data_IF_429047104608
#
_entry.id   IF_429047104608
#
_cell.length_a   1.000
_cell.length_b   1.000
_cell.length_c   1.000
_cell.angle_alpha   90.00
_cell.angle_beta   90.00
_cell.angle_gamma   90.00
#
_symmetry.space_group_name_H-M   'P 1'
#
loop_
_entity.id
_entity.type
_entity.pdbx_description
1 polymer ?
#
# COMPACT_ATOMS: atom_id res chain seq x y z
N UNK A 1 -3.09 -13.96 -8.64
CA UNK A 1 -3.30 -12.96 -9.92
C UNK A 1 -4.84 -12.81 -9.88
N UNK A 2 -5.73 -13.01 -9.36
CA UNK A 2 -7.01 -12.45 -8.99
C UNK A 2 -7.46 -11.67 -8.43
N UNK A 3 -6.65 -11.39 -7.23
CA UNK A 3 -7.70 -10.96 -6.20
C UNK A 3 -6.74 -9.16 -6.01
N UNK A 4 -5.59 -8.45 -7.23
CA UNK A 4 -5.61 -7.56 -7.26
C UNK A 4 -6.86 -6.91 -8.15
N UNK A 5 -7.45 -7.44 -9.08
CA UNK A 5 -8.10 -6.97 -9.75
C UNK A 5 -9.61 -6.57 -9.34
N UNK A 6 -9.77 -7.36 -8.51
CA UNK A 6 -11.18 -6.98 -7.38
C UNK A 6 -11.14 -6.10 -6.81
N UNK A 7 -10.00 -5.42 -6.15
CA UNK A 7 -9.64 -4.07 -5.61
C UNK A 7 -9.65 -3.05 -6.36
N UNK A 8 -9.44 -2.84 -7.28
CA UNK A 8 -9.23 -1.78 -8.66
C UNK A 8 -10.34 -1.36 -8.29
N UNK A 9 -12.00 -2.39 -8.19
CA UNK A 9 -12.87 -1.73 -8.91
C UNK A 9 -13.93 -1.42 -7.57
N UNK A 10 -13.54 -1.76 -5.99
CA UNK A 10 -14.24 -1.17 -5.07
C UNK A 10 -14.23 -0.11 -4.99
N UNK A 11 -13.14 0.83 -5.53
CA UNK A 11 -13.28 2.31 -5.14
C UNK A 11 -13.12 2.86 -6.16
N UNK A 12 -13.94 2.84 -7.11
CA UNK A 12 -14.49 3.06 -8.85
C UNK A 12 -15.19 4.50 -8.34
N UNK A 13 -14.24 5.83 -8.59
CA UNK A 13 -15.44 7.33 -8.13
C UNK A 13 -15.93 7.70 -9.20
N UNK A 14 -15.47 6.99 -10.52
CA UNK A 14 -16.00 7.94 -11.59
C UNK A 14 -17.20 7.87 -11.85
N UNK A 15 -18.04 6.44 -11.58
CA UNK A 15 -19.35 6.41 -11.68
C UNK A 15 -20.47 7.29 -10.98
N UNK A 16 -19.81 7.27 -9.90
CA UNK A 16 -20.16 9.02 -8.58
C UNK A 16 -20.13 10.10 -9.00
N UNK A 17 -18.90 10.33 -9.38
CA UNK A 17 -18.40 11.90 -10.65
C UNK A 17 -19.65 12.09 -11.61
N UNK A 18 -19.61 11.34 -12.24
CA UNK A 18 -20.94 10.86 -13.18
C UNK A 18 -22.33 10.83 -13.13
N UNK A 19 -22.54 10.45 -11.88
CA UNK A 19 -23.87 11.00 -11.63
C UNK A 19 -24.14 12.40 -10.88
N UNK A 20 -22.96 12.63 -10.27
CA UNK A 20 -22.96 14.05 -9.99
C UNK A 20 -23.46 15.11 -11.03
N UNK A 21 -22.74 14.99 -12.12
CA UNK A 21 -22.73 15.97 -13.10
C UNK A 21 -24.02 15.51 -14.07
N UNK A 22 -24.18 14.55 -14.47
CA UNK A 22 -25.43 14.28 -14.53
C UNK A 22 -26.49 14.92 -14.05
N UNK A 23 -26.61 14.90 -12.55
CA UNK A 23 -28.01 15.29 -12.10
C UNK A 23 -27.93 16.79 -12.16
N UNK A 24 -26.71 17.48 -12.00
CA UNK A 24 -26.89 18.67 -12.16
C UNK A 24 -27.18 19.34 -13.68
N UNK A 25 -26.89 19.00 -14.96
CA UNK A 25 -26.71 18.95 -16.02
C UNK A 25 -28.57 18.59 -16.52
N UNK A 26 -29.14 17.58 -15.69
CA UNK A 26 -30.95 17.34 -16.23
C UNK A 26 -31.76 18.49 -15.49
N UNK A 27 -31.27 19.44 -14.82
CA UNK A 27 -31.86 20.35 -14.13
C UNK A 27 -33.02 19.51 -13.02
N UNK A 28 -31.96 18.40 -12.19
CA UNK A 28 -33.11 18.02 -11.22
C UNK A 28 -32.75 18.16 -10.29
N UNK A 29 -33.73 18.41 -9.11
CA UNK A 29 -34.04 18.81 -8.14
C UNK A 29 -32.74 19.28 -6.87
N UNK A 30 -32.84 19.99 -6.21
CA UNK A 30 -31.52 20.33 -5.30
C UNK A 30 -30.91 19.12 -4.71
N UNK A 31 -32.46 18.52 -4.36
CA UNK A 31 -32.36 17.30 -3.03
C UNK A 31 -31.92 15.98 -3.42
N UNK A 32 -32.07 15.55 -4.70
CA UNK A 32 -31.17 15.01 -5.68
C UNK A 32 -29.89 14.91 -6.02
N UNK A 33 -29.61 16.15 -6.34
CA UNK A 33 -28.18 16.38 -6.62
C UNK A 33 -27.40 16.21 -4.92
N UNK A 34 -27.99 16.66 -4.21
CA UNK A 34 -27.61 16.98 -2.74
C UNK A 34 -27.28 15.20 -2.58
N UNK A 35 -27.97 14.36 -2.74
CA UNK A 35 -28.13 12.80 -2.46
C UNK A 35 -26.56 12.37 -3.25
N UNK A 36 -27.08 12.11 -4.55
CA UNK A 36 -25.98 11.90 -5.47
C UNK A 36 -24.54 12.95 -4.85
N UNK A 37 -24.27 13.82 -4.49
CA UNK A 37 -22.98 14.54 -3.66
C UNK A 37 -22.82 13.65 -2.49
N UNK A 38 -24.10 13.09 -2.06
CA UNK A 38 -23.14 12.52 -0.35
C UNK A 38 -22.82 11.24 -0.87
N UNK A 39 -23.54 10.32 -2.05
CA UNK A 39 -23.05 8.63 -2.33
C UNK A 39 -21.32 9.03 -2.70
N UNK A 40 -21.08 9.97 -3.62
CA UNK A 40 -19.69 10.74 -4.07
C UNK A 40 -18.67 10.82 -2.71
N UNK A 41 -19.29 11.58 -1.53
CA UNK A 41 -18.20 11.58 -0.04
C UNK A 41 -18.22 10.46 0.71
N UNK A 42 -19.47 9.50 0.51
CA UNK A 42 -19.48 8.33 1.38
C UNK A 42 -18.14 7.59 0.14
N UNK A 43 -17.90 7.60 -0.94
CA UNK A 43 -16.86 6.47 -1.68
C UNK A 43 -15.48 7.31 -1.31
N UNK A 44 -15.25 8.78 -1.32
CA UNK A 44 -14.20 8.98 -1.20
C UNK A 44 -13.54 9.00 0.76
N UNK A 45 -14.51 8.78 1.37
CA UNK A 45 -14.57 8.15 3.01
C UNK A 45 -13.85 6.85 2.96
N UNK A 46 -14.46 6.13 2.21
CA UNK A 46 -13.85 4.37 1.99
C UNK A 46 -12.72 4.36 0.83
N UNK A 47 -12.29 4.90 0.72
CA UNK A 47 -11.32 5.16 -0.17
C UNK A 47 -10.05 5.88 0.99
N UNK A 48 -10.16 6.77 1.55
CA UNK A 48 -9.23 7.30 2.55
C UNK A 48 -8.97 5.99 3.60
N UNK A 49 -10.03 5.50 3.91
CA UNK A 49 -9.80 4.27 4.97
C UNK A 49 -8.99 3.17 4.58
N UNK A 50 -9.38 2.87 3.10
CA UNK A 50 -8.64 2.10 2.44
C UNK A 50 -7.16 1.99 2.58
N UNK A 51 -6.89 3.56 2.38
CA UNK A 51 -5.44 3.59 2.15
C UNK A 51 -5.07 3.69 3.76
N UNK A 52 -5.90 3.78 4.38
CA UNK A 52 -4.90 4.17 5.91
C UNK A 52 -5.04 2.72 6.29
N UNK A 53 -5.61 1.64 5.90
CA UNK A 53 -5.85 0.19 6.19
C UNK A 53 -4.39 -0.24 5.44
N UNK A 54 -3.95 0.12 4.39
CA UNK A 54 -2.60 -0.33 3.60
C UNK A 54 -1.30 -0.50 4.47
N UNK A 55 -1.11 -1.98 4.35
CA UNK A 55 0.27 -1.93 5.23
C UNK A 55 1.59 -1.01 4.68
N UNK A 56 2.50 -0.03 5.59
CA UNK A 56 3.00 0.80 5.02
C UNK A 56 2.94 2.57 5.27
N UNK A 57 2.00 2.67 4.83
CA UNK A 57 1.27 4.17 4.90
C UNK A 57 1.27 4.94 6.28
N UNK A 58 1.38 3.77 7.30
CA UNK A 58 1.77 4.24 8.81
C UNK A 58 3.42 4.62 8.84
N UNK A 59 4.62 4.23 7.97
CA UNK A 59 5.84 4.80 7.97
C UNK A 59 5.97 6.02 7.29
N UNK A 60 6.92 6.79 7.16
CA UNK A 60 7.84 7.81 6.62
C UNK A 60 7.97 7.44 5.55
N UNK A 61 7.99 8.17 3.97
CA UNK A 61 8.85 7.60 2.88
C UNK A 61 10.25 6.86 2.84
N UNK A 62 10.88 7.45 4.06
CA UNK A 62 12.43 7.23 4.21
C UNK A 62 12.07 5.95 4.87
N UNK A 63 11.78 5.62 5.67
CA UNK A 63 11.01 4.44 6.36
C UNK A 63 10.49 3.25 5.28
N UNK A 64 9.75 3.83 4.50
CA UNK A 64 9.15 2.85 3.78
C UNK A 64 10.32 2.37 3.10
N UNK A 65 11.50 3.31 2.04
CA UNK A 65 12.50 3.02 1.67
C UNK A 65 13.85 2.32 2.06
N UNK A 66 13.95 2.49 3.25
CA UNK A 66 14.89 1.88 4.34
C UNK A 66 14.54 0.45 4.18
N UNK A 67 13.16 -0.18 4.31
CA UNK A 67 12.69 -1.35 4.52
C UNK A 67 12.62 -2.43 3.31
N UNK A 68 11.91 -1.22 2.09
CA UNK A 68 12.35 -2.08 0.26
C UNK A 68 14.18 -2.88 0.78
N UNK A 69 14.85 -1.86 0.77
CA UNK A 69 16.34 -1.97 0.84
C UNK A 69 16.78 -3.47 1.42
N UNK A 70 16.17 -3.40 3.09
CA UNK A 70 16.68 -4.45 3.74
C UNK A 70 15.96 -5.87 3.33
N UNK A 71 15.00 -5.87 2.77
CA UNK A 71 14.48 -7.01 2.15
C UNK A 71 14.79 -6.98 0.99
N UNK A 72 14.99 -6.35 0.43
CA UNK A 72 15.69 -7.19 -1.44
C UNK A 72 17.51 -7.67 -0.55
N UNK A 73 17.95 -7.01 0.69
CA UNK A 73 19.67 -7.60 0.62
C UNK A 73 19.45 -8.90 1.85
N UNK A 74 18.27 -9.08 2.26
CA UNK A 74 17.71 -10.23 2.97
C UNK A 74 17.56 -11.38 1.81
N UNK A 75 16.44 -11.08 0.78
CA UNK A 75 16.37 -12.10 0.00
C UNK A 75 17.55 -12.37 -1.22
N UNK A 76 18.77 -11.28 -1.52
CA UNK A 76 19.86 -11.53 -2.16
C UNK A 76 20.60 -12.68 -0.97
N UNK A 77 20.69 -12.81 0.20
CA UNK A 77 21.39 -13.04 1.14
C UNK A 77 20.86 -14.77 1.02
N UNK A 78 19.71 -14.58 0.98
CA UNK A 78 18.94 -15.76 1.62
C UNK A 78 19.08 -16.81 0.07
N UNK A 79 18.85 -16.14 -1.27
CA UNK A 79 19.57 -16.66 -2.42
C UNK A 79 20.54 -17.47 -2.46
N UNK A 80 21.82 -16.65 -2.08
CA UNK A 80 22.57 -16.84 -2.28
C UNK A 80 23.05 -18.05 -1.72
N UNK A 81 22.67 -18.30 -0.04
CA UNK A 81 22.87 -19.07 0.92
C UNK A 81 22.23 -20.34 0.10
N UNK A 82 20.80 -20.41 -0.35
CA UNK A 82 20.41 -21.56 -1.42
C UNK A 82 21.57 -22.16 -2.21
N UNK A 83 22.15 -21.30 -2.63
CA UNK A 83 23.03 -21.73 -3.96
C UNK A 83 24.07 -22.11 -3.35
N UNK A 84 24.61 -21.62 -2.79
CA UNK A 84 26.02 -21.99 -1.67
C UNK A 84 25.67 -23.78 -1.36
N UNK A 85 24.45 -23.78 -0.87
CA UNK A 85 24.05 -24.88 -0.18
C UNK A 85 23.95 -26.22 -1.52
N UNK A 86 23.43 -25.62 -2.76
CA UNK A 86 22.93 -26.25 -3.43
C UNK A 86 24.62 -27.06 -4.34
N UNK A 87 25.40 -26.21 -4.41
CA UNK A 87 26.41 -26.59 -5.25
C UNK A 87 27.72 -27.41 -4.14
N UNK A 88 27.71 -27.50 -2.96
CA UNK A 88 28.51 -28.10 -2.38
C UNK A 88 29.68 -27.76 -1.30
N UNK A 89 29.69 -25.84 -1.92
CA UNK A 89 30.54 -25.17 -1.24
C UNK A 89 30.80 -24.83 0.63
N UNK A 90 31.71 -24.97 0.75
CA UNK A 90 31.66 -25.02 2.66
C UNK A 90 31.78 -23.55 2.76
N UNK A 91 30.64 -23.25 3.92
CA UNK A 91 30.31 -22.31 4.34
C UNK A 91 31.56 -21.03 4.95
N UNK A 92 31.71 -20.02 5.11
CA UNK A 92 32.47 -19.22 5.70
C UNK A 92 31.32 -18.70 6.49
N UNK A 93 31.01 -19.31 7.82
CA UNK A 93 30.33 -18.71 8.79
C UNK A 93 30.95 -17.26 9.52
N UNK A 94 30.78 -16.59 8.30
CA UNK A 94 31.30 -14.90 8.67
C UNK A 94 30.21 -14.41 9.63
N UNK A 95 29.67 -14.44 10.66
CA UNK A 95 28.59 -13.74 11.44
C UNK A 95 29.01 -12.37 11.34
N UNK A 96 28.57 -11.36 9.89
CA UNK A 96 28.57 -9.88 10.25
C UNK A 96 27.58 -9.38 10.96
N UNK A 97 27.63 -9.28 12.66
CA UNK A 97 26.72 -8.59 13.28
C UNK A 97 26.41 -7.41 11.90
N UNK A 98 25.42 -6.75 11.82
CA UNK A 98 24.69 -5.55 11.52
C UNK A 98 23.38 -5.48 11.56
N UNK A 99 22.41 -5.33 12.29
CA UNK A 99 21.74 -4.90 12.74
C UNK A 99 21.84 -4.35 13.78
N UNK A 100 22.34 -3.16 14.11
CA UNK A 100 22.04 -2.23 15.16
C UNK A 100 20.94 -1.93 15.42
N UNK A 101 20.18 -2.68 16.48
CA UNK A 101 18.68 -2.10 16.58
C UNK A 101 19.11 -0.87 17.60
N UNK A 102 19.67 0.25 17.84
CA UNK A 102 19.50 1.29 18.42
C UNK A 102 18.67 2.59 17.75
N UNK A 103 17.69 2.33 17.69
CA UNK A 103 16.63 3.62 17.25
C UNK A 103 16.52 4.29 18.70
N UNK A 104 17.29 5.40 19.21
CA UNK A 104 16.85 6.48 21.06
C UNK A 104 15.25 5.75 21.14
N UNK A 105 15.38 5.91 22.35
CA UNK A 105 13.93 6.22 23.17
C UNK A 105 14.34 7.53 23.34
N UNK A 106 13.96 8.43 23.11
CA UNK A 106 14.11 10.05 23.72
C UNK A 106 13.11 10.04 24.94
N UNK A 107 13.55 9.98 26.14
CA UNK A 107 13.13 10.63 27.07
C UNK A 107 14.27 10.50 28.56
#
# INVERSE_FOLDING_TARGET
MAASAAADNELNILPYVYEVIKSIEKDTNDVTVGQKMTELKSQFQKARECIDKLPGTQHSQEEQLRVKSILHQQLLTKTKLLADYKTGNSFPLSVKNNIDISGGNLS
#
